data_IF_165713476796
#
_entry.id   IF_165713476796
#
_cell.length_a   1.000
_cell.length_b   1.000
_cell.length_c   1.000
_cell.angle_alpha   90.00
_cell.angle_beta   90.00
_cell.angle_gamma   90.00
#
_symmetry.space_group_name_H-M   'P 1'
#
loop_
_entity.id
_entity.type
_entity.pdbx_description
1 polymer ?
#
# COMPACT_ATOMS: atom_id res chain seq x y z
N UNK A 1 19.00 -4.50 -6.06
CA UNK A 1 19.54 -5.96 -6.24
C UNK A 1 17.71 -6.45 -6.67
N UNK A 2 17.83 -7.25 -7.80
CA UNK A 2 16.77 -7.59 -8.03
C UNK A 2 16.36 -9.43 -7.46
N UNK A 3 14.78 -9.83 -7.87
CA UNK A 3 14.71 -11.29 -7.17
C UNK A 3 15.40 -12.33 -8.52
N UNK A 4 15.00 -12.11 -9.35
CA UNK A 4 15.41 -12.71 -9.79
C UNK A 4 16.65 -13.42 -9.77
N UNK A 5 17.75 -12.40 -9.98
CA UNK A 5 19.14 -13.04 -9.50
C UNK A 5 19.28 -13.08 -8.14
N UNK A 6 18.70 -13.08 -6.90
CA UNK A 6 19.20 -12.57 -5.99
C UNK A 6 18.04 -12.62 -4.82
N UNK A 7 17.62 -14.20 -5.02
CA UNK A 7 16.11 -14.68 -4.19
C UNK A 7 16.72 -14.69 -2.95
N UNK A 8 17.49 -15.33 -2.69
CA UNK A 8 17.78 -15.68 -0.55
C UNK A 8 17.84 -13.96 -0.37
N UNK A 9 18.63 -13.15 -0.80
CA UNK A 9 18.88 -11.60 -0.13
C UNK A 9 17.79 -11.27 -0.07
N UNK A 10 17.08 -11.12 -1.11
CA UNK A 10 15.38 -10.91 -0.93
C UNK A 10 14.15 -11.51 -0.75
N UNK A 11 14.32 -12.85 -0.52
CA UNK A 11 13.49 -13.43 0.92
C UNK A 11 13.71 -13.40 2.21
N UNK A 12 15.41 -13.06 2.46
CA UNK A 12 15.77 -12.53 3.97
C UNK A 12 15.26 -11.10 4.03
N UNK A 13 15.08 -9.48 3.39
CA UNK A 13 14.50 -9.10 3.47
C UNK A 13 13.34 -8.90 3.45
N UNK A 14 12.31 -9.43 3.16
CA UNK A 14 11.04 -9.63 3.29
C UNK A 14 10.65 -10.28 4.35
N UNK A 15 11.27 -11.29 4.82
CA UNK A 15 11.10 -12.01 6.43
C UNK A 15 11.00 -10.84 7.24
N UNK A 16 12.76 -10.24 7.52
CA UNK A 16 13.10 -9.34 8.34
C UNK A 16 12.12 -7.90 8.09
N UNK A 17 11.39 -7.69 7.08
CA UNK A 17 9.90 -6.83 7.24
C UNK A 17 9.13 -7.48 7.44
N UNK A 18 8.27 -8.45 7.41
CA UNK A 18 7.70 -9.14 8.57
C UNK A 18 7.64 -9.17 9.63
N UNK A 19 8.37 -9.46 10.39
CA UNK A 19 9.10 -9.95 11.57
C UNK A 19 8.70 -8.32 12.16
N UNK A 20 9.58 -7.51 11.26
CA UNK A 20 9.45 -5.60 11.98
C UNK A 20 8.15 -5.18 12.10
N UNK A 21 7.90 -5.61 10.85
CA UNK A 21 6.13 -5.10 10.67
C UNK A 21 5.62 -3.79 10.78
N UNK A 22 6.65 -2.85 10.61
CA UNK A 22 7.14 -1.65 10.33
C UNK A 22 7.70 -0.48 9.37
N UNK A 23 7.44 -1.41 8.02
CA UNK A 23 8.25 -0.64 6.80
C UNK A 23 7.49 -1.58 5.65
N UNK A 24 7.75 -0.71 4.64
CA UNK A 24 7.07 -1.69 3.03
C UNK A 24 8.17 -1.59 2.22
N UNK A 25 8.00 -2.60 1.71
CA UNK A 25 9.30 -3.39 0.55
C UNK A 25 8.85 -2.70 -0.91
N UNK A 26 9.62 -1.93 -1.22
CA UNK A 26 9.71 -2.18 -3.28
C UNK A 26 10.69 -2.94 -3.59
N UNK A 27 10.26 -4.41 -4.24
CA UNK A 27 10.34 -4.99 -4.63
C UNK A 27 11.12 -5.22 -6.00
N UNK A 28 11.93 -5.13 -6.93
CA UNK A 28 12.49 -5.29 -7.80
C UNK A 28 12.42 -6.89 -8.53
N UNK A 29 11.07 -7.61 -9.22
CA UNK A 29 10.85 -8.56 -9.64
C UNK A 29 12.20 -9.30 -10.73
N UNK A 30 12.57 -8.36 -11.35
CA UNK A 30 13.38 -9.14 -12.98
C UNK A 30 14.62 -7.85 -13.11
N UNK A 31 14.90 -8.85 -13.79
CA UNK A 31 16.32 -7.99 -14.57
C UNK A 31 15.76 -7.26 -15.47
N UNK A 32 16.95 -6.03 -16.43
CA UNK A 32 16.44 -6.08 -17.52
C UNK A 32 16.93 -6.42 -18.18
N UNK A 33 16.08 -6.05 -19.56
CA UNK A 33 15.56 -7.35 -20.62
C UNK A 33 14.75 -8.43 -20.13
N UNK A 34 14.60 -8.69 -19.19
CA UNK A 34 13.59 -10.14 -18.79
C UNK A 34 11.86 -9.67 -19.24
N UNK A 35 11.16 -11.09 -19.94
CA UNK A 35 10.02 -10.93 -20.31
C UNK A 35 8.69 -10.73 -19.15
N UNK A 36 7.40 -10.24 -19.91
CA UNK A 36 6.62 -10.20 -19.13
C UNK A 36 6.14 -11.62 -18.24
N UNK A 37 6.68 -12.89 -18.80
CA UNK A 37 6.38 -14.71 -18.67
C UNK A 37 7.44 -14.37 -17.38
N UNK A 38 8.32 -13.80 -17.67
CA UNK A 38 9.81 -14.66 -16.21
C UNK A 38 9.08 -13.72 -15.46
N UNK A 39 8.98 -12.56 -15.67
CA UNK A 39 8.46 -11.95 -14.12
C UNK A 39 7.44 -12.86 -13.43
N UNK A 40 6.45 -12.77 -14.13
CA UNK A 40 5.14 -13.79 -13.68
C UNK A 40 5.31 -14.28 -12.92
N UNK A 41 6.72 -15.91 -13.65
CA UNK A 41 7.07 -16.89 -12.71
C UNK A 41 8.05 -16.50 -11.57
N UNK A 42 8.54 -15.56 -11.25
CA UNK A 42 9.70 -14.67 -10.40
C UNK A 42 8.29 -14.76 -9.77
N UNK A 43 7.16 -13.76 -9.51
CA UNK A 43 6.83 -13.21 -8.22
C UNK A 43 5.69 -14.44 -8.01
N UNK A 44 5.45 -15.04 -9.05
CA UNK A 44 4.42 -16.12 -8.95
C UNK A 44 4.65 -17.06 -6.78
N UNK A 45 5.62 -17.79 -6.57
CA UNK A 45 5.75 -18.02 -5.20
C UNK A 45 6.09 -16.98 -3.76
N UNK A 46 6.28 -15.74 -4.49
CA UNK A 46 6.00 -14.57 -3.12
C UNK A 46 4.93 -14.33 -2.71
N UNK A 47 4.20 -14.34 -1.06
CA UNK A 47 3.01 -13.85 -0.71
C UNK A 47 3.53 -13.35 0.51
N UNK A 48 3.20 -11.82 0.47
CA UNK A 48 3.51 -10.97 1.71
C UNK A 48 2.54 -9.54 1.42
N UNK A 49 2.13 -8.93 2.73
CA UNK A 49 1.53 -7.32 2.32
C UNK A 49 2.17 -7.16 2.38
N UNK A 50 3.69 -6.87 2.85
CA UNK A 50 4.44 -6.15 3.57
C UNK A 50 5.56 -5.58 2.21
N UNK A 51 5.21 -6.12 1.02
CA UNK A 51 5.98 -6.03 -0.27
C UNK A 51 5.08 -5.77 -1.22
N UNK A 52 5.39 -4.77 -2.23
CA UNK A 52 4.81 -4.74 -3.55
C UNK A 52 5.85 -4.93 -4.79
N UNK A 53 5.82 -5.11 -6.19
CA UNK A 53 6.38 -5.13 -7.39
C UNK A 53 5.55 -4.23 -8.69
N UNK A 54 6.52 -3.85 -8.92
CA UNK A 54 6.51 -2.79 -10.61
C UNK A 54 7.15 -3.55 -11.46
N UNK A 55 6.24 -3.03 -12.29
CA UNK A 55 7.11 -3.15 -13.79
C UNK A 55 6.59 -2.08 -15.41
N UNK A 56 7.59 -2.11 -16.12
CA UNK A 56 8.78 -2.56 -16.24
C UNK A 56 10.07 -1.72 -15.68
N UNK A 57 10.99 -1.79 -15.91
CA UNK A 57 12.55 -0.82 -15.99
C UNK A 57 11.58 0.27 -16.57
N UNK A 58 12.25 1.31 -16.41
CA UNK A 58 12.15 2.95 -16.82
C UNK A 58 13.60 4.05 -16.98
N UNK A 59 13.48 4.37 -18.11
CA UNK A 59 14.51 5.69 -18.11
C UNK A 59 14.78 6.61 -17.82
N UNK A 60 15.05 7.43 -17.18
CA UNK A 60 15.46 7.93 -15.94
C UNK A 60 16.46 9.76 -16.69
N UNK A 61 16.12 10.71 -16.74
CA UNK A 61 17.16 11.65 -16.96
C UNK A 61 17.66 11.93 -15.35
N UNK A 62 19.07 11.73 -15.29
CA UNK A 62 20.09 12.43 -14.51
C UNK A 62 20.44 13.63 -14.50
N UNK A 63 20.71 14.37 -13.00
CA UNK A 63 21.08 15.74 -13.12
C UNK A 63 21.98 16.56 -14.25
N UNK A 64 22.68 15.46 -14.59
CA UNK A 64 23.83 15.52 -15.90
C UNK A 64 23.19 15.80 -17.20
N UNK A 65 21.97 15.77 -17.61
CA UNK A 65 21.16 15.26 -18.74
C UNK A 65 21.10 13.87 -19.25
N UNK A 66 21.99 12.80 -18.59
CA UNK A 66 22.21 12.10 -19.46
C UNK A 66 21.35 10.79 -18.75
N UNK A 67 20.50 9.81 -19.78
CA UNK A 67 19.60 9.34 -19.74
C UNK A 67 20.45 7.56 -19.39
N UNK A 68 19.59 7.25 -18.37
CA UNK A 68 20.34 6.17 -17.72
C UNK A 68 18.90 5.00 -16.90
N UNK A 69 18.99 3.53 -17.82
CA UNK A 69 17.96 2.87 -17.60
C UNK A 69 18.41 2.41 -16.07
N UNK A 70 16.81 2.44 -15.11
CA UNK A 70 16.87 2.12 -13.74
C UNK A 70 16.05 1.15 -13.29
N UNK A 71 15.85 0.47 -12.19
CA UNK A 71 14.75 -0.38 -12.08
C UNK A 71 13.76 0.31 -11.42
N UNK A 72 12.14 0.26 -11.70
CA UNK A 72 11.52 0.42 -10.63
C UNK A 72 11.21 1.13 -9.43
N UNK A 73 11.73 0.51 -8.96
CA UNK A 73 12.02 0.51 -7.18
C UNK A 73 12.69 1.99 -6.95
N UNK A 74 13.42 2.40 -8.02
CA UNK A 74 14.21 3.80 -8.07
C UNK A 74 13.16 4.86 -8.31
N UNK A 75 12.22 4.44 -9.03
CA UNK A 75 10.94 5.81 -9.18
C UNK A 75 9.79 5.84 -8.62
N UNK A 76 9.29 4.48 -8.10
CA UNK A 76 8.01 4.15 -7.06
C UNK A 76 8.97 4.70 -5.65
N UNK A 77 9.91 5.07 -5.32
CA UNK A 77 10.23 5.58 -4.27
C UNK A 77 9.43 6.94 -3.86
N UNK A 78 9.80 7.59 -5.16
CA UNK A 78 9.81 9.25 -5.47
C UNK A 78 8.30 9.12 -5.46
N UNK A 79 7.24 8.48 -6.49
CA UNK A 79 6.03 8.33 -6.46
C UNK A 79 5.05 8.57 -5.19
N UNK A 80 5.40 7.49 -3.88
CA UNK A 80 5.10 7.32 -3.03
C UNK A 80 5.71 8.71 -1.80
N UNK A 81 6.56 8.84 -2.02
CA UNK A 81 6.77 10.43 -1.26
C UNK A 81 6.01 11.51 -1.81
N UNK A 82 5.84 11.70 -3.21
CA UNK A 82 5.19 12.44 -3.77
C UNK A 82 3.26 11.80 -3.19
N UNK A 83 2.62 11.02 -3.11
CA UNK A 83 1.95 11.01 -2.97
C UNK A 83 1.72 11.25 -1.43
N UNK A 84 2.73 11.13 -0.65
CA UNK A 84 2.07 11.16 0.82
C UNK A 84 2.46 13.07 1.03
N UNK A 85 3.08 13.61 0.48
CA UNK A 85 3.38 15.25 0.24
C UNK A 85 1.73 15.75 -0.11
N UNK A 86 1.57 15.26 -1.11
CA UNK A 86 0.31 16.15 -1.50
C UNK A 86 -1.14 15.66 -0.82
N UNK A 87 -1.30 14.34 -0.50
CA UNK A 87 -2.60 13.89 0.57
C UNK A 87 -2.13 13.47 1.52
N UNK A 88 -1.85 11.93 1.80
CA UNK A 88 -1.50 11.08 2.93
C UNK A 88 -1.16 9.89 2.37
N UNK A 89 -0.42 8.65 3.90
CA UNK A 89 0.02 7.11 3.01
C UNK A 89 -1.25 6.74 2.81
N UNK A 90 -2.53 6.81 3.22
CA UNK A 90 -3.89 6.20 2.80
C UNK A 90 -3.91 6.19 1.62
N UNK A 91 -3.97 7.10 1.05
CA UNK A 91 -3.63 7.45 -0.77
C UNK A 91 -3.13 6.37 -1.32
N UNK A 92 -4.04 5.73 -2.52
CA UNK A 92 -2.80 4.97 -3.71
C UNK A 92 -2.11 5.97 -3.72
N UNK A 93 -0.74 5.33 -4.09
CA UNK A 93 0.36 6.06 -4.70
C UNK A 93 0.73 5.26 -6.21
N UNK A 94 -1.18 5.74 -6.86
CA UNK A 94 -1.23 5.00 -8.60
C UNK A 94 -2.25 5.87 -9.09
N UNK A 95 -2.39 5.91 -10.72
CA UNK A 95 -2.90 6.54 -10.82
C UNK A 95 -2.42 7.80 -11.90
N UNK A 96 -3.27 8.61 -12.16
CA UNK A 96 -2.90 9.72 -13.18
C UNK A 96 -2.56 11.23 -12.10
N UNK A 97 -3.26 10.66 -11.13
CA UNK A 97 -3.67 12.57 -9.78
C UNK A 97 -1.88 12.10 -8.98
N UNK A 98 -1.67 10.94 -8.48
CA UNK A 98 -0.71 10.89 -7.73
C UNK A 98 0.45 10.02 -8.14
N UNK A 99 0.08 9.02 -9.03
CA UNK A 99 1.31 8.15 -9.41
C UNK A 99 2.06 8.76 -10.75
N UNK A 100 1.95 10.10 -10.98
CA UNK A 100 3.06 10.00 -12.63
C UNK A 100 4.51 10.14 -11.81
N UNK A 101 4.87 10.14 -12.90
CA UNK A 101 6.32 9.92 -13.06
C UNK A 101 6.64 10.84 -14.22
N UNK A 102 7.39 12.18 -13.57
CA UNK A 102 7.29 12.99 -14.41
C UNK A 102 9.41 12.94 -14.69
N UNK A 103 9.96 12.22 -13.96
CA UNK A 103 11.29 12.21 -14.54
C UNK A 103 11.74 11.02 -15.33
N UNK A 104 10.41 10.21 -15.41
CA UNK A 104 10.53 9.02 -16.38
C UNK A 104 10.47 9.05 -18.04
N UNK A 105 11.41 9.33 -18.85
CA UNK A 105 11.54 9.38 -20.06
C UNK A 105 11.02 8.61 -21.07
N UNK A 106 11.19 6.97 -20.65
CA UNK A 106 11.05 5.88 -20.86
C UNK A 106 10.99 4.54 -20.74
N UNK A 107 10.06 3.64 -20.68
CA UNK A 107 10.29 2.34 -20.51
C UNK A 107 10.56 1.56 -21.22
N UNK A 108 11.30 0.64 -20.77
CA UNK A 108 11.89 -0.57 -21.62
C UNK A 108 11.03 -1.49 -22.34
N UNK A 109 9.39 -1.73 -22.19
CA UNK A 109 8.28 -1.67 -22.41
C UNK A 109 7.13 -1.21 -22.42
N UNK A 110 6.43 -0.68 -23.34
CA UNK A 110 5.51 0.33 -23.42
C UNK A 110 4.63 -1.11 -23.12
N UNK A 111 3.96 -1.32 -22.20
CA UNK A 111 2.72 -2.12 -21.99
C UNK A 111 1.21 -1.70 -22.85
N UNK A 112 0.39 -2.59 -22.81
CA UNK A 112 -0.80 -2.18 -23.98
C UNK A 112 -1.53 -2.81 -22.75
N UNK A 113 -3.14 -2.46 -23.23
CA UNK A 113 -4.20 -2.56 -22.22
C UNK A 113 -4.01 -4.35 -21.70
N UNK A 114 -4.23 -5.30 -22.39
CA UNK A 114 -4.09 -6.32 -21.86
C UNK A 114 -2.94 -6.99 -20.93
N UNK A 115 -1.87 -6.65 -21.70
CA UNK A 115 -0.52 -7.07 -20.79
C UNK A 115 -0.38 -6.07 -19.37
N UNK A 116 -1.04 -5.08 -18.80
CA UNK A 116 -1.21 -4.44 -18.18
C UNK A 116 -2.35 -4.98 -16.98
N UNK A 117 -3.35 -5.68 -17.44
CA UNK A 117 -4.26 -6.67 -16.53
C UNK A 117 -3.97 -8.08 -16.43
N UNK A 118 -3.05 -8.26 -17.37
CA UNK A 118 -2.21 -9.75 -16.65
C UNK A 118 -0.62 -9.80 -15.93
N UNK A 119 -0.22 -8.64 -15.92
CA UNK A 119 0.78 -8.53 -14.96
C UNK A 119 -0.56 -7.93 -13.61
N UNK A 120 -1.19 -7.07 -13.43
CA UNK A 120 -1.53 -6.57 -12.47
C UNK A 120 -2.68 -7.71 -11.64
N UNK A 121 -3.14 -8.93 -12.44
CA UNK A 121 -3.55 -10.45 -12.08
C UNK A 121 -2.61 -11.09 -11.46
N UNK A 122 -1.39 -10.81 -11.93
CA UNK A 122 -0.21 -11.70 -11.46
C UNK A 122 0.21 -10.73 -10.11
N UNK A 123 -0.23 -9.75 -9.49
CA UNK A 123 0.02 -9.15 -8.28
C UNK A 123 1.35 -7.99 -8.43
N UNK A 124 1.63 -7.70 -9.79
CA UNK A 124 2.49 -6.82 -10.23
C UNK A 124 2.07 -5.44 -10.89
N UNK A 125 2.37 -4.31 -10.53
CA UNK A 125 1.88 -3.50 -10.67
C UNK A 125 2.55 -2.96 -11.64
N UNK A 126 2.07 -2.48 -13.04
CA UNK A 126 2.61 -2.23 -14.26
C UNK A 126 2.66 -0.42 -14.25
N UNK A 127 3.91 -0.14 -14.46
CA UNK A 127 4.20 1.19 -15.22
C UNK A 127 3.53 1.70 -16.23
N UNK A 128 2.65 2.55 -16.92
CA UNK A 128 1.90 2.71 -18.18
C UNK A 128 2.40 3.94 -18.37
N UNK A 129 2.70 3.86 -19.84
CA UNK A 129 2.60 5.60 -20.28
C UNK A 129 1.16 5.81 -20.96
N UNK A 130 0.34 6.75 -20.93
CA UNK A 130 -0.89 7.61 -21.64
C UNK A 130 -0.05 8.99 -22.19
N UNK A 131 -0.76 9.06 -23.18
CA UNK A 131 -0.55 9.89 -24.36
C UNK A 131 -1.05 11.36 -23.54
N UNK A 132 0.44 12.19 -23.56
CA UNK A 132 -0.44 13.47 -23.10
C UNK A 132 -0.51 13.51 -22.08
N UNK A 133 -0.38 12.42 -20.85
CA UNK A 133 0.21 12.98 -19.45
C UNK A 133 1.37 11.71 -18.85
N UNK A 134 2.07 11.37 -20.03
CA UNK A 134 3.43 10.45 -19.11
C UNK A 134 3.05 9.22 -19.12
N UNK A 135 4.14 9.07 -18.31
CA UNK A 135 4.48 7.52 -17.22
C UNK A 135 3.66 7.70 -15.96
N UNK A 136 2.82 6.98 -15.63
CA UNK A 136 2.34 6.27 -14.43
C UNK A 136 2.27 5.42 -13.56
N UNK A 137 2.31 4.84 -12.18
CA UNK A 137 1.99 3.98 -11.60
C UNK A 137 0.14 3.83 -12.07
N UNK A 138 0.10 2.17 -11.90
CA UNK A 138 -1.08 2.16 -12.70
C UNK A 138 -1.49 0.96 -11.86
N UNK A 139 -0.82 0.83 -10.59
CA UNK A 139 -1.79 -0.29 -9.37
C UNK A 139 -0.73 -0.32 -8.45
N UNK A 140 -1.83 -0.92 -7.59
CA UNK A 140 -1.50 -0.58 -6.09
C UNK A 140 -1.12 -2.51 -5.29
N UNK A 141 -1.28 -3.45 -5.86
CA UNK A 141 -1.28 -4.61 -5.47
C UNK A 141 -0.09 -4.79 -4.32
N UNK A 142 -0.21 -5.31 -3.23
CA UNK A 142 0.66 -6.31 -2.83
C UNK A 142 0.92 -7.10 -3.22
N UNK A 143 1.57 -8.17 -2.57
CA UNK A 143 2.33 -9.38 -3.05
C UNK A 143 1.26 -10.81 -1.97
N UNK A 144 0.81 -10.24 -1.55
CA UNK A 144 -0.64 -10.93 -0.37
C UNK A 144 -1.19 -12.09 -1.95
N UNK A 145 -1.72 -13.05 -2.16
CA UNK A 145 -1.77 -14.30 -2.79
C UNK A 145 -3.49 -14.34 -2.48
N UNK A 146 -3.56 -14.62 -0.75
CA UNK A 146 -5.64 -14.04 -0.51
C UNK A 146 -5.94 -12.95 -0.31
N UNK A 147 -7.43 -12.75 -1.13
CA UNK A 147 -7.76 -11.41 -0.84
C UNK A 147 -8.40 -11.14 -0.23
N UNK A 148 -7.76 -9.95 0.41
CA UNK A 148 -8.16 -8.74 2.05
C UNK A 148 -7.97 -7.68 1.77
N UNK A 149 -8.39 -6.86 2.84
CA UNK A 149 -7.93 -5.63 2.90
C UNK A 149 -6.69 -5.10 3.04
N UNK A 150 -5.75 -6.28 3.15
CA UNK A 150 -4.41 -5.83 3.13
C UNK A 150 -3.70 -6.25 1.47
N UNK A 151 -4.54 -6.81 0.49
CA UNK A 151 -4.11 -7.10 -0.81
C UNK A 151 -3.89 -5.63 -1.36
N UNK A 152 -4.04 -4.59 -0.86
CA UNK A 152 -3.76 -2.96 -1.45
C UNK A 152 -2.61 -2.38 -0.80
N UNK A 153 -1.41 -1.53 -1.24
CA UNK A 153 -0.34 -0.88 -0.77
C UNK A 153 -1.17 0.35 0.37
N UNK A 154 -2.11 0.99 -0.44
CA UNK A 154 -2.57 1.92 0.30
C UNK A 154 -3.01 1.97 1.91
N UNK A 155 -4.00 0.63 2.00
CA UNK A 155 -4.13 -0.36 3.43
C UNK A 155 -2.85 -0.83 4.10
N UNK A 156 -2.04 -1.03 3.65
CA UNK A 156 -1.17 -2.14 4.31
C UNK A 156 -0.41 -0.56 4.94
N UNK A 157 0.13 0.53 4.38
CA UNK A 157 0.69 2.16 4.77
C UNK A 157 -0.03 2.80 5.92
N UNK A 158 -0.99 2.71 5.25
CA UNK A 158 -2.38 3.03 6.79
C UNK A 158 -2.14 2.79 8.07
N UNK A 159 -1.79 1.23 7.80
CA UNK A 159 -1.53 0.00 9.09
C UNK A 159 -0.57 0.33 9.40
N UNK A 160 0.58 0.45 8.88
CA UNK A 160 1.79 0.91 9.35
C UNK A 160 1.95 2.40 9.86
N UNK A 161 1.29 3.40 9.40
CA UNK A 161 1.31 4.48 10.47
C UNK A 161 0.72 4.45 11.29
N UNK A 162 -0.32 3.84 11.38
CA UNK A 162 -1.02 3.94 12.89
C UNK A 162 -0.71 2.83 13.80
N UNK A 163 0.00 1.52 13.35
CA UNK A 163 0.61 0.95 14.49
C UNK A 163 1.99 1.73 14.91
N UNK A 164 2.81 2.57 14.35
CA UNK A 164 3.83 2.91 14.96
C UNK A 164 3.30 4.36 15.48
N UNK A 165 2.25 5.38 15.33
CA UNK A 165 1.65 5.93 16.37
C UNK A 165 1.23 5.63 17.57
N UNK A 166 0.62 4.43 17.48
CA UNK A 166 -0.01 3.77 18.93
C UNK A 166 1.13 3.06 19.58
N UNK A 167 2.20 2.56 19.11
CA UNK A 167 3.38 1.97 19.53
C UNK A 167 4.12 3.21 20.43
N UNK A 168 4.20 3.93 19.69
CA UNK A 168 4.69 5.38 20.62
C UNK A 168 3.89 5.87 21.63
N UNK A 169 2.56 6.11 21.45
CA UNK A 169 1.74 6.46 22.61
C UNK A 169 1.59 5.59 23.59
N UNK A 170 1.81 3.87 23.01
CA UNK A 170 1.59 3.18 24.82
C UNK A 170 3.08 3.15 24.93
N UNK A 171 4.27 3.70 24.89
CA UNK A 171 5.53 3.52 25.59
C UNK A 171 5.71 4.36 26.85
N UNK A 172 4.70 5.49 27.03
CA UNK A 172 4.40 6.02 28.12
C UNK A 172 2.91 5.56 29.16
N UNK A 173 3.00 4.47 28.82
CA UNK A 173 1.88 3.76 29.74
C UNK A 173 3.00 2.65 30.58
N UNK A 174 3.42 1.92 29.97
CA UNK A 174 4.36 1.35 30.52
C UNK A 174 5.35 1.70 31.53
N UNK A 175 5.01 0.60 32.41
CA UNK A 175 5.42 0.99 34.62
C UNK A 175 3.89 1.46 35.11
N UNK A 176 3.07 2.61 34.30
CA UNK A 176 1.75 2.85 34.67
C UNK A 176 0.77 1.97 35.59
N UNK A 177 -0.02 2.24 36.52
CA UNK A 177 -1.09 1.54 37.21
C UNK A 177 -1.92 1.20 35.71
N UNK A 178 -2.83 -0.42 35.81
CA UNK A 178 -3.77 -0.78 35.01
C UNK A 178 -4.98 -0.47 35.89
N UNK A 179 -5.37 0.51 35.81
CA UNK A 179 -6.70 1.39 36.26
C UNK A 179 -7.56 1.40 35.11
N UNK A 180 -8.64 2.36 35.78
CA UNK A 180 -9.39 2.68 34.54
C UNK A 180 -9.08 3.98 34.35
N UNK A 181 -7.93 5.24 34.83
CA UNK A 181 -7.49 6.09 34.34
C UNK A 181 -6.51 5.85 33.40
N UNK A 182 -5.45 5.48 33.38
CA UNK A 182 -4.47 4.89 32.54
C UNK A 182 -5.54 4.50 31.51
N UNK A 183 -6.39 3.47 31.52
CA UNK A 183 -6.98 3.30 30.32
C UNK A 183 -7.27 4.08 29.32
N UNK A 184 -8.74 4.95 29.93
CA UNK A 184 -8.67 6.45 29.73
C UNK A 184 -8.04 7.33 29.14
N UNK A 185 -7.34 7.54 29.34
CA UNK A 185 -5.61 8.30 29.06
C UNK A 185 -5.48 7.95 28.07
N UNK A 186 -5.10 6.20 27.72
CA UNK A 186 -5.03 5.81 25.99
C UNK A 186 -6.18 6.07 25.22
N UNK A 187 -6.68 5.62 25.17
CA UNK A 187 -8.60 5.65 24.52
C UNK A 187 -8.07 7.64 24.10
N UNK A 188 -7.78 8.28 25.01
CA UNK A 188 -8.05 9.99 25.23
C UNK A 188 -7.13 10.52 23.93
N UNK A 189 -5.44 9.96 23.98
CA UNK A 189 -4.90 9.80 22.85
C UNK A 189 -5.05 9.28 21.25
N UNK A 190 -6.03 8.18 21.35
CA UNK A 190 -5.49 7.03 20.01
C UNK A 190 -6.99 7.53 19.53
N UNK A 191 -8.31 7.79 20.32
CA UNK A 191 -9.52 8.29 19.41
C UNK A 191 -9.24 8.99 18.63
N UNK A 192 -8.82 10.38 19.11
CA UNK A 192 -8.92 11.89 18.44
C UNK A 192 -7.89 11.11 16.86
N UNK A 193 -6.98 10.35 17.19
CA UNK A 193 -5.83 10.11 16.68
C UNK A 193 -6.80 9.71 15.32
N UNK A 194 -7.61 8.24 15.18
CA UNK A 194 -8.02 7.40 14.82
C UNK A 194 -9.39 8.46 13.80
N UNK A 195 -9.83 9.38 14.83
CA UNK A 195 -11.25 10.55 13.82
C UNK A 195 -10.50 11.25 13.15
N UNK A 196 -9.23 11.75 13.13
CA UNK A 196 -8.39 12.54 12.12
C UNK A 196 -8.45 11.64 11.11
N UNK A 197 -7.79 10.39 11.00
CA UNK A 197 -7.71 9.70 9.84
C UNK A 197 -9.50 9.30 9.51
N UNK A 198 -10.10 9.15 10.14
CA UNK A 198 -11.15 8.85 9.44
C UNK A 198 -11.91 10.05 8.13
N UNK A 199 -11.85 11.32 9.33
CA UNK A 199 -11.94 12.14 8.67
C UNK A 199 -11.50 12.94 7.55
N UNK A 200 -10.32 12.43 7.33
CA UNK A 200 -8.88 12.70 6.29
C UNK A 200 -9.34 11.14 5.23
N UNK A 201 -10.38 10.55 4.82
CA UNK A 201 -10.77 9.44 4.07
C UNK A 201 -9.91 7.87 4.65
N UNK A 202 -9.01 7.97 5.49
CA UNK A 202 -8.23 7.00 5.33
C UNK A 202 -9.12 5.61 6.38
N UNK A 203 -10.22 5.76 7.00
CA UNK A 203 -10.89 4.90 7.39
C UNK A 203 -12.49 5.03 7.03
N UNK A 204 -13.42 4.10 7.33
CA UNK A 204 -14.47 4.10 7.02
C UNK A 204 -15.32 4.28 8.64
N UNK A 205 -14.75 3.78 9.10
CA UNK A 205 -14.90 3.17 10.84
C UNK A 205 -13.93 2.40 11.66
N UNK A 206 -13.91 2.79 13.02
CA UNK A 206 -12.89 2.76 13.86
C UNK A 206 -13.31 2.01 15.11
N UNK A 207 -13.21 1.11 15.92
CA UNK A 207 -13.52 0.96 17.63
C UNK A 207 -12.17 0.85 18.20
N UNK A 208 -11.90 1.20 19.12
CA UNK A 208 -11.08 0.93 20.35
C UNK A 208 -11.47 0.34 21.71
N UNK A 209 -11.38 -0.93 22.08
CA UNK A 209 -11.93 -1.25 23.10
C UNK A 209 -10.36 -1.44 24.17
N UNK A 210 -10.19 -0.95 25.43
CA UNK A 210 -9.92 -0.88 26.45
C UNK A 210 -10.14 -1.15 27.89
N UNK A 211 -11.54 -2.03 28.16
CA UNK A 211 -11.88 -1.36 29.32
C UNK A 211 -11.94 -3.33 30.06
N UNK A 212 -12.55 -3.46 30.49
CA UNK A 212 -13.17 -4.55 31.79
C UNK A 212 -13.02 -6.33 31.30
N UNK A 213 -13.93 -5.69 29.89
CA UNK A 213 -13.71 -6.87 29.09
C UNK A 213 -12.69 -7.61 28.73
N UNK A 214 -11.10 -6.50 28.37
CA UNK A 214 -10.54 -7.34 27.71
C UNK A 214 -9.36 -7.54 28.55
N UNK A 215 -9.82 -6.24 29.94
CA UNK A 215 -8.68 -6.41 31.04
C UNK A 215 -9.38 -7.05 32.00
N UNK A 216 -9.59 -8.46 32.31
CA UNK A 216 -9.97 -9.17 33.66
C UNK A 216 -8.87 -9.04 34.58
N UNK A 217 -9.25 -9.69 35.29
CA UNK A 217 -8.15 -9.53 36.83
C UNK A 217 -6.92 -10.63 36.24
N UNK A 218 -7.61 -11.73 35.49
CA UNK A 218 -6.27 -12.54 35.59
C UNK A 218 -5.22 -11.95 34.32
N UNK A 219 -5.73 -10.91 33.96
CA UNK A 219 -4.84 -9.81 32.79
C UNK A 219 -4.48 -9.33 33.35
N UNK A 220 -4.68 -8.61 34.99
CA UNK A 220 -3.60 -7.44 35.60
C UNK A 220 -3.33 -8.22 36.31
N UNK A 221 -3.28 -9.40 36.78
CA UNK A 221 -2.91 -9.97 38.02
C UNK A 221 -1.19 -10.63 37.38
N UNK A 222 -1.35 -10.77 35.54
CA UNK A 222 -0.22 -11.26 34.52
C UNK A 222 0.60 -9.93 34.18
N UNK A 223 0.27 -8.72 34.96
CA UNK A 223 0.70 -7.69 34.68
C UNK A 223 0.74 -6.71 33.00
N UNK A 224 -0.28 -7.24 32.50
CA UNK A 224 -0.44 -7.09 31.11
C UNK A 224 -1.71 -6.09 31.09
N UNK A 225 -1.38 -5.06 30.14
CA UNK A 225 -2.66 -4.35 29.90
C UNK A 225 -2.93 -4.50 28.36
N UNK A 226 -4.42 -4.60 28.02
CA UNK A 226 -4.91 -5.02 26.55
C UNK A 226 -5.91 -4.22 26.12
N UNK A 227 -5.51 -3.86 25.10
CA UNK A 227 -5.97 -2.93 23.95
C UNK A 227 -6.27 -3.25 22.96
N UNK A 228 -7.27 -3.29 21.99
CA UNK A 228 -8.18 -3.91 20.79
C UNK A 228 -8.32 -2.87 20.08
N UNK A 229 -7.63 -2.44 18.58
CA UNK A 229 -8.55 -1.48 18.12
C UNK A 229 -8.87 -2.48 16.73
N UNK A 230 -10.06 -2.37 16.67
CA UNK A 230 -10.60 -2.96 15.01
C UNK A 230 -10.88 -1.52 13.69
N UNK A 231 -10.43 -1.84 12.69
CA UNK A 231 -10.28 -0.71 11.73
C UNK A 231 -10.81 -1.32 10.41
N UNK A 232 -11.57 -0.15 10.34
CA UNK A 232 -12.32 -0.54 8.59
C UNK A 232 -11.69 0.32 7.86
N UNK A 233 -11.03 0.13 6.74
CA UNK A 233 -9.84 0.95 5.80
C UNK A 233 -10.79 1.14 4.96
N UNK A 234 -10.68 2.78 4.22
CA UNK A 234 -11.54 2.67 3.20
C UNK A 234 -11.28 2.41 1.96
N UNK A 235 -11.64 1.55 1.17
CA UNK A 235 -11.23 1.28 -0.49
C UNK A 235 -11.32 2.18 -1.37
N UNK A 236 -10.23 2.08 -2.23
CA UNK A 236 -10.21 2.39 -3.98
C UNK A 236 -10.54 2.17 -4.60
N UNK A 237 -11.72 2.89 -5.19
CA UNK A 237 -12.08 2.35 -6.78
C UNK A 237 -11.36 2.01 -7.68
N UNK A 238 -11.10 1.19 -8.37
CA UNK A 238 -9.79 0.50 -9.31
C UNK A 238 -10.26 0.31 -10.93
N UNK A 239 -11.95 -0.21 -10.37
CA UNK A 239 -12.20 -0.03 -11.99
C UNK A 239 -13.70 0.25 -12.03
N UNK A 240 -13.84 0.94 -13.17
CA UNK A 240 -15.27 2.08 -13.15
C UNK A 240 -15.75 1.02 -14.43
N UNK A 241 -17.36 0.48 -14.20
CA UNK A 241 -18.08 -0.06 -14.98
C UNK A 241 -19.38 0.80 -15.38
N UNK A 242 -18.89 1.84 -16.51
CA UNK A 242 -20.09 2.39 -16.87
C UNK A 242 -21.46 1.52 -17.96
N UNK A 243 -22.20 1.81 -17.81
CA UNK A 243 -23.11 1.10 -18.50
C UNK A 243 -24.01 1.99 -19.57
N UNK A 244 -24.34 2.16 -20.59
CA UNK A 244 -24.44 3.18 -21.40
C UNK A 244 -26.01 2.53 -22.12
N UNK A 245 -27.27 2.84 -21.59
CA UNK A 245 -28.56 2.63 -22.06
C UNK A 245 -29.13 3.96 -23.63
N UNK A 246 -28.97 3.23 -24.37
CA UNK A 246 -29.55 4.13 -25.37
C UNK A 246 -31.31 3.65 -25.85
N UNK A 247 -32.07 5.19 -25.29
CA UNK A 247 -33.46 4.93 -25.30
C UNK A 247 -34.03 5.38 -26.68
N UNK A 248 -34.90 4.70 -27.08
CA UNK A 248 -35.75 5.23 -28.07
C UNK A 248 -36.28 7.08 -27.90
N UNK A 249 -36.50 7.81 -29.17
CA UNK A 249 -37.15 9.09 -28.59
C UNK A 249 -38.64 8.78 -28.21
N UNK A 250 -38.71 9.23 -26.72
CA UNK A 250 -39.95 9.74 -26.19
C UNK A 250 -40.31 8.29 -25.39
N UNK A 251 -39.05 7.44 -25.22
CA UNK A 251 -38.85 6.83 -23.85
C UNK A 251 -38.48 7.51 -22.33
N UNK A 252 -39.63 6.92 -21.17
CA UNK A 252 -39.16 7.00 -20.13
C UNK A 252 -37.72 6.54 -19.67
N UNK A 253 -37.23 7.56 -19.15
CA UNK A 253 -35.98 6.89 -18.07
C UNK A 253 -36.86 5.98 -17.28
N UNK A 254 -35.51 4.62 -17.04
CA UNK A 254 -35.65 3.66 -16.08
C UNK A 254 -35.65 4.38 -14.32
N UNK A 255 -36.64 4.28 -13.59
CA UNK A 255 -35.83 4.71 -12.30
C UNK A 255 -34.64 3.99 -11.35
#
# INVERSE_FOLDING_TARGET
VNHSQHSSITNYAISAIEDRADAFFVLDPSAYGDSISTTKTTVKPLDTNYAGVYYPWVKVVGNTGRQTWVPPSVVIAHAIANNDAVASEWFAPAGLNRGGLSMVSGAEKKLRGPERDDLYDARINPIAHFTGQGFSVFGQKTLQGLPSALDRINVRRLLITVKKFIASASRFLVFEQNDVQTRNRFMNIVNPYLESIQQARGLTSFRVVMDDSNNTPDVIDRNRLVGQILLQPTRTAEFIVLDFVVLPTGAAFPE
#
